data_IF_128851102391
#
_entry.id   IF_128851102391
#
_cell.length_a   1.000
_cell.length_b   1.000
_cell.length_c   1.000
_cell.angle_alpha   90.00
_cell.angle_beta   90.00
_cell.angle_gamma   90.00
#
_symmetry.space_group_name_H-M   'P 1'
#
loop_
_entity.id
_entity.type
_entity.pdbx_description
1 polymer ?
#
# COMPACT_ATOMS: atom_id res chain seq x y z
N UNK A 1 -20.78 -25.04 -3.58
CA UNK A 1 -20.64 -23.24 -4.05
C UNK A 1 -19.76 -23.14 -4.49
N UNK A 2 -19.13 -22.84 -5.81
CA UNK A 2 -18.02 -22.54 -6.61
C UNK A 2 -17.58 -21.45 -6.40
N UNK A 3 -16.65 -21.40 -6.09
CA UNK A 3 -15.58 -19.61 -5.74
C UNK A 3 -15.57 -18.96 -7.09
N UNK A 4 -16.13 -18.19 -7.88
CA UNK A 4 -15.99 -17.99 -9.34
C UNK A 4 -15.30 -17.32 -9.52
N UNK A 5 -14.00 -17.57 -9.82
CA UNK A 5 -12.82 -16.56 -9.93
C UNK A 5 -13.36 -15.64 -10.58
N UNK A 6 -12.94 -14.23 -10.05
CA UNK A 6 -13.20 -13.16 -10.46
C UNK A 6 -12.35 -12.19 -11.66
N UNK A 7 -12.87 -12.02 -12.74
CA UNK A 7 -12.36 -11.52 -14.03
C UNK A 7 -11.78 -10.15 -13.42
N UNK A 8 -10.59 -10.39 -13.47
CA UNK A 8 -9.75 -9.36 -13.22
C UNK A 8 -9.69 -8.54 -15.22
N UNK A 9 -9.97 -7.06 -15.25
CA UNK A 9 -10.10 -7.31 -16.55
C UNK A 9 -8.80 -7.29 -17.40
N UNK A 10 -8.19 -8.32 -17.81
CA UNK A 10 -7.06 -8.44 -18.57
C UNK A 10 -7.18 -8.02 -20.10
N UNK A 11 -6.30 -7.26 -21.08
CA UNK A 11 -6.74 -6.99 -22.19
C UNK A 11 -6.81 -8.19 -22.65
N UNK A 12 -7.79 -7.93 -24.22
CA UNK A 12 -8.31 -9.43 -24.27
C UNK A 12 -6.93 -10.29 -25.38
N UNK A 13 -5.96 -9.30 -25.56
CA UNK A 13 -4.90 -10.16 -26.79
C UNK A 13 -3.81 -10.55 -25.48
N UNK A 14 -3.87 -10.23 -24.31
CA UNK A 14 -2.62 -11.28 -23.61
C UNK A 14 -2.14 -12.83 -24.06
N UNK A 15 -1.56 -12.81 -24.71
CA UNK A 15 -1.11 -15.02 -24.62
C UNK A 15 -1.12 -15.72 -23.53
N UNK A 16 -0.79 -15.00 -22.09
CA UNK A 16 -1.01 -15.57 -21.11
C UNK A 16 -1.68 -14.81 -19.92
N UNK A 17 -2.41 -15.33 -19.78
CA UNK A 17 -3.47 -14.85 -18.26
C UNK A 17 -2.90 -15.63 -16.73
N UNK A 18 -2.18 -14.96 -16.55
CA UNK A 18 -2.19 -15.33 -15.03
C UNK A 18 -3.51 -15.09 -14.04
N UNK A 19 -3.70 -16.27 -13.51
CA UNK A 19 -4.71 -16.60 -12.49
C UNK A 19 -4.53 -15.64 -11.38
N UNK A 20 -5.17 -14.34 -11.04
CA UNK A 20 -4.96 -13.63 -9.70
C UNK A 20 -5.99 -14.07 -8.55
N UNK A 21 -4.78 -14.27 -7.50
CA UNK A 21 -5.39 -14.32 -6.25
C UNK A 21 -6.41 -13.65 -5.74
N UNK A 22 -7.42 -13.55 -5.94
CA UNK A 22 -8.46 -12.28 -5.48
C UNK A 22 -8.29 -12.00 -4.00
N UNK A 23 -7.53 -12.98 -3.00
CA UNK A 23 -7.84 -12.84 -1.46
C UNK A 23 -6.46 -11.85 -1.78
N UNK A 24 -4.90 -12.36 -1.98
CA UNK A 24 -4.43 -12.01 -1.69
C UNK A 24 -3.89 -10.46 -2.84
N UNK A 25 -4.94 -9.95 -4.28
CA UNK A 25 -5.39 -8.93 -4.58
C UNK A 25 -5.96 -7.17 -3.85
N UNK A 26 -7.18 -8.30 -2.99
CA UNK A 26 -7.16 -7.41 -2.05
C UNK A 26 -6.42 -6.70 -0.88
N UNK A 27 -5.96 -7.65 -0.21
CA UNK A 27 -4.75 -7.72 0.86
C UNK A 27 -3.83 -6.10 0.38
N UNK A 28 -3.20 -5.97 -0.86
CA UNK A 28 -2.44 -4.93 -1.81
C UNK A 28 -3.31 -3.63 -1.99
N UNK A 29 -4.71 -3.50 -1.63
CA UNK A 29 -5.34 -2.33 -1.33
C UNK A 29 -4.75 -1.11 0.17
N UNK A 30 -4.49 -2.58 0.71
CA UNK A 30 -3.89 -2.02 2.59
C UNK A 30 -2.62 -1.34 2.67
N UNK A 31 -2.07 -1.72 1.80
CA UNK A 31 -0.35 -1.74 1.65
C UNK A 31 -0.32 -0.19 0.36
N UNK A 32 -1.41 -0.04 -0.66
CA UNK A 32 -1.40 1.12 -1.11
C UNK A 32 -1.91 2.83 -0.30
N UNK A 33 -2.82 1.89 0.21
CA UNK A 33 -3.22 3.23 1.70
C UNK A 33 -2.57 3.60 2.71
N UNK A 34 -1.55 2.39 2.81
CA UNK A 34 -0.58 3.21 3.87
C UNK A 34 0.31 3.69 3.23
N UNK A 35 0.59 3.42 1.85
CA UNK A 35 2.07 4.30 1.26
C UNK A 35 1.16 5.25 0.93
N UNK A 36 0.33 5.77 1.09
CA UNK A 36 -0.76 7.01 0.46
C UNK A 36 -0.89 7.92 1.60
N UNK A 37 -1.00 7.48 2.64
CA UNK A 37 -0.96 8.30 4.30
C UNK A 37 0.53 8.63 4.24
N UNK A 38 1.45 7.76 3.99
CA UNK A 38 2.85 8.34 4.51
C UNK A 38 3.36 9.05 3.59
N UNK A 39 2.86 9.33 2.17
CA UNK A 39 2.84 10.35 1.46
C UNK A 39 2.50 11.42 1.83
N UNK A 40 1.38 11.64 2.49
CA UNK A 40 0.28 12.94 3.12
C UNK A 40 1.40 13.41 3.96
N UNK A 41 2.17 13.13 4.62
CA UNK A 41 3.26 13.82 5.60
C UNK A 41 4.45 14.45 4.68
N UNK A 42 4.03 15.87 4.71
CA UNK A 42 4.84 16.84 3.37
C UNK A 42 6.15 16.63 3.74
N UNK A 43 6.79 16.10 5.10
CA UNK A 43 8.26 16.51 5.55
C UNK A 43 8.99 14.96 4.76
N UNK A 44 7.99 13.66 4.83
CA UNK A 44 8.49 12.54 3.64
C UNK A 44 8.21 12.90 2.61
N UNK A 45 7.47 13.69 1.75
CA UNK A 45 6.92 13.71 0.86
C UNK A 45 8.14 14.66 -0.02
N UNK A 46 8.49 15.56 0.54
CA UNK A 46 9.78 16.52 -0.53
C UNK A 46 11.08 16.01 0.19
N UNK A 47 11.09 14.98 0.90
CA UNK A 47 12.50 14.78 1.31
C UNK A 47 13.31 15.66 1.29
N UNK A 48 12.93 16.64 2.62
CA UNK A 48 14.38 17.54 2.80
C UNK A 48 15.36 17.85 3.81
N UNK A 49 15.03 16.17 4.65
CA UNK A 49 16.20 15.85 5.22
C UNK A 49 17.70 15.84 4.64
N UNK A 50 18.77 15.91 5.13
CA UNK A 50 20.27 16.28 4.61
C UNK A 50 20.69 15.07 4.73
N UNK A 51 20.28 14.18 5.57
CA UNK A 51 20.71 12.76 5.77
C UNK A 51 20.12 11.71 6.10
N UNK A 52 20.51 10.53 5.05
CA UNK A 52 19.20 9.77 5.05
C UNK A 52 18.70 9.22 6.39
N UNK A 53 19.61 8.90 7.42
CA UNK A 53 19.04 8.54 8.58
C UNK A 53 18.30 9.68 9.35
N UNK A 54 18.00 11.02 9.13
CA UNK A 54 17.08 12.16 9.75
C UNK A 54 15.83 11.08 9.09
N UNK A 55 15.72 11.23 7.61
CA UNK A 55 14.67 10.84 6.69
C UNK A 55 14.56 9.88 7.18
N UNK A 56 15.08 8.50 7.08
CA UNK A 56 14.52 7.18 7.78
C UNK A 56 13.81 7.22 9.43
N UNK A 57 13.99 8.52 10.16
CA UNK A 57 13.30 8.70 11.04
C UNK A 57 12.08 9.19 11.00
N UNK A 58 12.19 10.46 10.30
CA UNK A 58 10.61 10.55 9.79
C UNK A 58 9.83 9.83 9.16
N UNK A 59 10.03 8.76 8.39
CA UNK A 59 9.32 7.94 7.98
C UNK A 59 8.86 7.09 8.52
N UNK A 60 9.84 6.31 10.13
CA UNK A 60 9.32 5.94 11.05
C UNK A 60 8.62 6.02 11.91
N UNK A 61 8.49 7.51 12.15
CA UNK A 61 7.17 8.51 13.54
C UNK A 61 6.54 8.33 12.28
N UNK A 62 6.03 8.70 10.58
CA UNK A 62 4.69 8.40 10.06
C UNK A 62 3.78 7.19 10.00
N UNK A 63 5.07 6.61 10.02
CA UNK A 63 4.97 4.84 10.10
C UNK A 63 3.46 4.64 11.38
N UNK A 64 4.37 4.68 12.47
CA UNK A 64 4.18 4.34 13.81
C UNK A 64 2.86 5.64 13.93
N UNK A 65 2.98 6.91 13.65
CA UNK A 65 1.15 7.46 13.82
C UNK A 65 0.13 6.77 13.18
N UNK A 66 0.44 6.38 11.88
CA UNK A 66 -0.17 5.27 10.71
C UNK A 66 -0.76 4.27 11.36
N UNK A 67 0.04 3.41 12.07
CA UNK A 67 -0.18 2.65 12.82
C UNK A 67 -0.89 2.83 14.33
N UNK A 68 -0.54 3.36 14.95
CA UNK A 68 -1.59 3.71 16.13
C UNK A 68 -3.21 4.15 15.41
N UNK A 69 -3.34 5.30 14.59
CA UNK A 69 -4.57 4.94 14.31
C UNK A 69 -5.33 4.33 13.41
N UNK A 70 -4.70 2.94 12.86
CA UNK A 70 -5.19 2.11 12.55
C UNK A 70 -5.64 0.80 13.37
N UNK A 71 -4.80 0.77 14.35
CA UNK A 71 -5.17 -0.07 15.78
C UNK A 71 -6.18 0.49 16.89
N UNK A 72 -6.60 1.98 16.98
CA UNK A 72 -7.44 2.52 17.68
C UNK A 72 -8.46 3.26 16.60
N UNK A 73 -8.47 2.85 15.47
CA UNK A 73 -10.19 2.97 14.80
C UNK A 73 -10.97 1.96 14.66
N UNK A 74 -10.62 0.63 15.24
CA UNK A 74 -11.23 -0.65 15.58
C UNK A 74 -12.13 -0.20 16.98
#
# INVERSE_FOLDING_TARGET
>A
MLHRPTRASFKRNRKLQYTVNRAIYVMRNRIERFFNRLKESRRVATRYDHTAESFLGFVKLAAIKIWIHFVHAT
#
